data_IF_933294710115
#
_entry.id   IF_933294710115
#
_cell.length_a   1.000
_cell.length_b   1.000
_cell.length_c   1.000
_cell.angle_alpha   90.00
_cell.angle_beta   90.00
_cell.angle_gamma   90.00
#
_symmetry.space_group_name_H-M   'P 1'
#
loop_
_entity.id
_entity.type
_entity.pdbx_description
1 polymer ?
#
# COMPACT_ATOMS: atom_id res chain seq x y z
N UNK A 1 10.29 -22.88 -13.66
CA UNK A 1 10.10 -22.79 -12.40
C UNK A 1 8.82 -21.09 -11.66
N UNK A 2 7.86 -21.20 -11.61
CA UNK A 2 7.13 -20.60 -11.19
C UNK A 2 7.51 -19.99 -10.29
N UNK A 3 7.53 -18.44 -10.39
CA UNK A 3 8.07 -17.23 -9.21
C UNK A 3 6.78 -17.11 -8.29
N UNK A 4 7.27 -18.09 -6.80
CA UNK A 4 6.87 -17.93 -5.94
C UNK A 4 6.60 -15.94 -5.69
N UNK A 5 5.07 -16.11 -5.56
CA UNK A 5 4.76 -14.60 -4.79
C UNK A 5 4.87 -14.68 -3.57
N UNK A 6 5.38 -12.94 -3.23
CA UNK A 6 5.54 -13.13 -2.00
C UNK A 6 4.65 -12.47 -1.34
N UNK A 7 3.16 -12.91 -1.36
CA UNK A 7 1.99 -12.22 -1.06
C UNK A 7 0.92 -13.19 -1.15
N UNK A 8 -0.43 -13.45 -0.38
CA UNK A 8 -1.17 -14.23 0.00
C UNK A 8 -2.23 -14.26 -1.67
N UNK A 9 -3.17 -15.24 -1.74
CA UNK A 9 -3.66 -15.64 -3.19
C UNK A 9 -4.56 -14.72 -4.05
N UNK A 10 -5.26 -14.27 -2.92
CA UNK A 10 -6.48 -13.62 -3.10
C UNK A 10 -5.48 -11.81 -2.99
N UNK A 11 -6.13 -10.78 -4.00
CA UNK A 11 -5.80 -9.82 -3.50
C UNK A 11 -7.15 -8.73 -4.20
N UNK A 12 -6.94 -7.23 -3.20
CA UNK A 12 -8.14 -6.32 -3.74
C UNK A 12 -7.54 -5.94 -5.15
N UNK A 13 -7.96 -5.34 -6.10
CA UNK A 13 -7.61 -4.70 -7.12
C UNK A 13 -8.78 -4.09 -7.81
N UNK A 14 -8.92 -2.58 -7.59
CA UNK A 14 -10.13 -1.54 -7.61
C UNK A 14 -11.16 -2.00 -6.31
N UNK A 15 -12.14 -2.12 -6.62
CA UNK A 15 -13.46 -2.92 -5.86
C UNK A 15 -13.54 -4.43 -5.91
N UNK A 16 -12.75 -4.91 -6.31
CA UNK A 16 -12.37 -6.52 -6.30
C UNK A 16 -11.94 -7.15 -5.76
N UNK A 17 -12.12 -8.07 -5.02
CA UNK A 17 -11.14 -9.62 -4.38
C UNK A 17 -10.81 -10.54 -5.70
N UNK A 18 -9.54 -10.37 -6.36
CA UNK A 18 -8.92 -11.13 -7.49
C UNK A 18 -8.29 -12.24 -6.86
N UNK A 19 -8.73 -13.49 -7.54
CA UNK A 19 -8.11 -14.82 -7.64
C UNK A 19 -6.72 -14.73 -8.31
N UNK A 20 -5.82 -14.47 -7.86
CA UNK A 20 -4.59 -14.28 -8.81
C UNK A 20 -4.09 -15.45 -9.34
N UNK A 21 -4.18 -16.45 -8.79
CA UNK A 21 -4.34 -17.94 -9.68
C UNK A 21 -5.19 -18.10 -11.19
N UNK A 22 -5.92 -17.53 -11.50
CA UNK A 22 -7.28 -17.31 -12.23
C UNK A 22 -7.31 -16.18 -12.88
N UNK A 23 -7.01 -15.01 -12.41
CA UNK A 23 -7.10 -13.76 -13.27
C UNK A 23 -5.95 -13.05 -12.78
N UNK A 24 -5.03 -12.64 -13.99
CA UNK A 24 -3.81 -11.37 -13.79
C UNK A 24 -4.09 -9.96 -13.37
N UNK A 25 -3.62 -9.60 -12.69
CA UNK A 25 -3.20 -8.10 -12.73
C UNK A 25 -2.90 -7.55 -13.53
N UNK A 26 -2.95 -6.85 -14.24
CA UNK A 26 -1.96 -5.64 -14.89
C UNK A 26 -1.76 -3.92 -14.76
N UNK A 27 -0.41 -3.26 -14.44
CA UNK A 27 -0.50 -2.00 -14.07
C UNK A 27 -0.10 -1.48 -15.69
N UNK A 28 -0.75 -0.37 -16.02
CA UNK A 28 -0.65 -0.04 -17.86
C UNK A 28 0.67 0.92 -17.78
N UNK A 29 0.60 1.28 -18.98
CA UNK A 29 1.88 2.07 -18.52
C UNK A 29 1.95 3.63 -18.35
N UNK A 30 0.22 4.29 -18.62
CA UNK A 30 0.74 5.16 -18.53
C UNK A 30 -0.45 5.40 -16.53
N UNK A 31 -0.59 4.02 -16.18
CA UNK A 31 -0.56 4.33 -14.46
C UNK A 31 0.47 5.37 -13.76
N UNK A 32 -0.37 6.44 -13.14
CA UNK A 32 0.90 7.52 -12.94
C UNK A 32 1.44 7.54 -11.54
N UNK A 33 1.23 6.51 -10.50
CA UNK A 33 1.87 6.11 -9.81
C UNK A 33 2.73 5.48 -10.24
N UNK A 34 2.85 4.60 -11.15
CA UNK A 34 3.87 3.94 -11.80
C UNK A 34 4.96 5.46 -11.96
N UNK A 35 4.24 5.99 -13.10
CA UNK A 35 5.31 7.03 -13.51
C UNK A 35 6.00 8.14 -13.33
N UNK A 36 4.89 8.63 -12.46
CA UNK A 36 5.23 9.86 -11.13
C UNK A 36 5.14 9.89 -9.93
N UNK A 37 5.27 8.69 -9.12
CA UNK A 37 5.17 8.07 -7.65
C UNK A 37 3.72 9.16 -7.14
N UNK A 38 2.94 9.17 -8.05
CA UNK A 38 1.30 10.06 -8.16
C UNK A 38 0.43 9.12 -7.27
N UNK A 39 0.51 9.17 -5.61
CA UNK A 39 -0.29 8.43 -4.85
C UNK A 39 0.12 8.48 -3.46
N UNK A 40 -0.67 7.52 -2.90
CA UNK A 40 -0.48 7.10 -1.47
C UNK A 40 -0.20 6.22 -1.05
N UNK A 41 0.39 5.42 0.24
CA UNK A 41 -0.28 4.11 0.38
C UNK A 41 -0.20 4.30 2.05
N UNK A 42 -0.58 2.97 2.36
CA UNK A 42 -0.73 2.41 4.23
C UNK A 42 -0.23 0.81 4.26
N UNK A 43 0.44 0.41 5.07
CA UNK A 43 1.12 -0.60 5.58
C UNK A 43 0.11 -1.05 7.13
N UNK A 44 -0.47 -2.03 7.03
CA UNK A 44 -1.53 -2.18 8.29
C UNK A 44 -0.99 -3.38 8.72
N UNK A 45 -0.49 -3.75 9.69
CA UNK A 45 -0.30 -4.83 10.67
C UNK A 45 -1.50 -5.75 11.21
N UNK A 46 -1.24 -6.67 11.04
CA UNK A 46 -2.27 -7.97 11.43
C UNK A 46 -1.36 -8.66 11.92
N UNK A 47 -2.34 -9.25 12.88
CA UNK A 47 -1.65 -9.75 14.36
C UNK A 47 -3.44 -11.12 14.39
N UNK A 48 -2.24 -12.49 13.96
CA UNK A 48 -3.34 -13.44 13.95
C UNK A 48 -4.73 -13.08 13.60
N UNK A 49 -4.23 -12.49 11.87
CA UNK A 49 -5.42 -12.50 11.53
C UNK A 49 -6.09 -11.05 11.56
N UNK A 50 -6.11 -10.44 12.60
CA UNK A 50 -6.93 -8.84 13.36
C UNK A 50 -6.15 -7.82 12.95
N UNK A 51 -6.94 -6.60 12.05
CA UNK A 51 -6.04 -5.56 12.29
C UNK A 51 -5.06 -4.98 13.41
N UNK A 52 -4.39 -4.21 13.34
CA UNK A 52 -3.69 -3.46 14.36
C UNK A 52 -4.32 -1.94 13.75
N UNK A 53 -4.92 -1.29 14.63
CA UNK A 53 -5.04 0.26 14.73
C UNK A 53 -5.54 0.91 13.09
N UNK A 54 -6.47 -0.31 12.72
CA UNK A 54 -6.98 0.13 11.49
C UNK A 54 -7.80 1.52 11.24
N UNK A 55 -8.75 2.15 12.02
CA UNK A 55 -9.22 3.23 11.84
C UNK A 55 -8.26 4.55 12.18
N UNK A 56 -6.98 4.45 12.76
CA UNK A 56 -6.68 5.44 12.39
C UNK A 56 -5.17 5.18 11.26
N UNK A 57 -5.27 4.46 10.54
CA UNK A 57 -4.86 4.21 9.62
C UNK A 57 -5.39 4.16 8.43
N UNK A 58 -6.45 3.94 8.27
CA UNK A 58 -7.97 4.71 7.05
C UNK A 58 -8.11 5.95 7.23
N UNK A 59 -7.73 6.77 8.16
CA UNK A 59 -8.26 8.37 8.51
C UNK A 59 -6.99 8.91 7.91
N UNK A 60 -5.35 8.12 8.37
CA UNK A 60 -4.39 8.77 7.46
C UNK A 60 -4.44 8.72 6.16
N UNK A 61 -4.46 7.48 5.45
CA UNK A 61 -5.29 7.14 3.95
C UNK A 61 -5.84 8.52 3.40
N UNK A 62 -6.97 8.77 3.83
CA UNK A 62 -7.85 9.97 3.40
C UNK A 62 -7.11 10.71 3.51
N UNK A 63 -6.76 11.12 4.58
CA UNK A 63 -6.35 12.57 4.57
C UNK A 63 -5.04 12.90 3.87
N UNK A 64 -4.54 12.25 3.31
CA UNK A 64 -3.41 11.74 2.17
C UNK A 64 -3.56 12.45 1.44
N UNK A 65 -5.06 11.24 0.96
CA UNK A 65 -5.90 11.70 -0.43
C UNK A 65 -5.87 13.01 -0.89
N UNK A 66 -6.73 13.40 0.52
CA UNK A 66 -7.00 15.03 0.55
C UNK A 66 -5.99 15.94 0.12
N UNK A 67 -5.12 16.00 0.18
CA UNK A 67 -3.53 16.67 0.44
C UNK A 67 -2.83 16.47 -1.03
N UNK A 68 -3.09 15.39 -1.86
CA UNK A 68 -3.24 15.30 -3.30
C UNK A 68 -4.20 15.40 -4.40
N UNK A 69 -5.18 15.62 -3.45
CA UNK A 69 -6.40 16.03 -4.72
C UNK A 69 -7.18 14.59 -4.69
N UNK A 70 -6.66 13.66 -4.44
CA UNK A 70 -7.28 12.50 -5.28
C UNK A 70 -8.28 11.85 -4.26
N UNK A 71 -9.45 11.40 -5.02
CA UNK A 71 -10.70 11.28 -4.51
C UNK A 71 -10.85 9.33 -4.62
N UNK A 72 -11.27 8.65 -3.75
CA UNK A 72 -11.80 7.56 -3.91
C UNK A 72 -13.40 7.46 -4.45
N UNK A 73 -13.91 6.09 -5.31
CA UNK A 73 -15.39 6.07 -5.37
C UNK A 73 -16.37 5.61 -4.48
N UNK A 74 -15.71 5.07 -3.39
CA UNK A 74 -16.28 4.86 -2.09
C UNK A 74 -15.66 5.03 -0.79
N UNK A 75 -16.62 5.14 0.63
CA UNK A 75 -16.23 5.78 1.39
C UNK A 75 -15.06 4.76 2.21
N UNK A 76 -15.13 5.41 3.61
CA UNK A 76 -14.23 4.17 4.10
C UNK A 76 -14.43 3.53 4.94
N UNK A 77 -15.68 3.39 5.30
CA UNK A 77 -16.54 2.40 5.48
C UNK A 77 -16.80 0.92 4.35
N UNK A 78 -17.01 1.15 3.59
CA UNK A 78 -16.65 0.28 2.29
C UNK A 78 -15.22 -0.26 1.93
N UNK A 79 -14.55 0.64 1.86
CA UNK A 79 -12.91 0.28 1.82
C UNK A 79 -12.05 -0.74 3.10
N UNK A 80 -12.91 -0.81 4.41
CA UNK A 80 -12.72 -1.11 5.59
C UNK A 80 -13.14 -2.58 5.19
N UNK A 81 -14.39 -2.67 4.98
CA UNK A 81 -15.68 -3.96 4.30
C UNK A 81 -15.00 -4.85 3.37
N UNK A 82 -13.83 -4.28 2.55
CA UNK A 82 -13.19 -4.52 1.40
C UNK A 82 -11.98 -5.10 1.89
N UNK A 83 -11.28 -4.65 2.67
CA UNK A 83 -10.12 -5.16 3.58
C UNK A 83 -10.30 -6.72 4.61
N UNK A 84 -11.74 -6.57 5.07
CA UNK A 84 -12.04 -7.39 5.75
C UNK A 84 -12.36 -8.55 4.59
N UNK A 85 -13.07 -8.58 3.40
CA UNK A 85 -13.02 -9.25 3.01
C UNK A 85 -12.01 -10.12 1.73
N UNK A 86 -10.84 -9.45 1.80
CA UNK A 86 -9.81 -9.34 1.76
C UNK A 86 -9.12 -10.61 2.52
N UNK A 87 -9.20 -10.63 3.98
CA UNK A 87 -8.95 -11.34 5.13
C UNK A 87 -9.17 -12.64 4.83
N UNK A 88 -10.68 -12.69 4.52
CA UNK A 88 -11.68 -13.83 4.35
C UNK A 88 -11.33 -14.86 3.72
N UNK A 89 -11.10 -14.09 2.19
CA UNK A 89 -11.05 -14.89 1.12
C UNK A 89 -9.40 -15.47 1.19
N UNK A 90 -8.29 -14.91 2.08
CA UNK A 90 -7.58 -15.43 1.77
C UNK A 90 -7.22 -16.61 3.09
N UNK A 91 -8.61 -16.62 3.86
CA UNK A 91 -8.70 -17.69 5.44
C UNK A 91 -7.02 -17.27 6.10
N UNK A 92 -7.16 -16.07 6.28
CA UNK A 92 -5.59 -15.46 7.13
C UNK A 92 -5.69 -15.07 8.11
N UNK A 93 -5.03 -16.40 9.02
CA UNK A 93 -4.97 -15.95 10.78
C UNK A 93 -4.12 -16.08 11.25
N UNK A 94 -3.00 -15.59 10.56
CA UNK A 94 -1.76 -15.69 10.93
C UNK A 94 -0.58 -13.92 11.17
N UNK A 95 0.35 -13.79 11.61
CA UNK A 95 0.95 -12.76 11.70
C UNK A 95 1.29 -12.18 10.31
N UNK A 96 0.96 -10.94 9.90
CA UNK A 96 1.26 -10.51 8.39
C UNK A 96 1.62 -8.83 8.75
N UNK A 97 1.08 -8.27 7.32
CA UNK A 97 0.87 -7.04 6.82
C UNK A 97 -0.04 -6.82 5.66
N UNK A 98 -1.06 -6.26 5.83
CA UNK A 98 -1.54 -5.04 4.30
C UNK A 98 -0.42 -4.38 4.03
N UNK A 99 -0.38 -4.71 2.81
CA UNK A 99 0.11 -3.37 2.44
C UNK A 99 -1.38 -2.97 1.11
N UNK A 100 -1.55 -1.66 1.36
CA UNK A 100 -2.64 -1.16 0.87
C UNK A 100 -2.10 0.25 -0.43
N UNK A 101 -2.23 0.67 -1.70
CA UNK A 101 -1.93 1.62 -2.34
C UNK A 101 -3.11 2.53 -3.22
N UNK A 102 -2.83 3.16 -3.10
CA UNK A 102 -4.30 4.24 -3.99
C UNK A 102 -3.29 5.16 -5.06
N UNK A 103 -3.56 5.03 -6.29
CA UNK A 103 -2.36 6.12 -6.96
C UNK A 103 -3.59 6.52 -7.58
N UNK A 104 -3.20 7.90 -8.79
CA UNK A 104 -3.97 9.05 -9.56
C UNK A 104 -4.76 8.11 -10.31
N UNK A 105 -4.64 6.61 -10.96
CA UNK A 105 -4.70 5.82 -11.90
C UNK A 105 -3.81 6.14 -13.30
N UNK A 106 -4.86 5.55 -14.83
CA UNK A 106 -3.87 5.88 -16.13
C UNK A 106 -4.57 6.98 -16.60
N UNK A 107 -3.60 7.83 -17.37
CA UNK A 107 -3.97 8.97 -18.09
C UNK A 107 -2.86 9.07 -18.81
N UNK A 108 -2.86 9.80 -19.92
CA UNK A 108 -1.52 10.22 -20.95
C UNK A 108 -0.75 11.29 -20.46
N UNK A 109 0.69 10.64 -20.58
CA UNK A 109 1.60 11.43 -19.57
C UNK A 109 2.03 13.12 -19.51
N UNK A 110 1.25 13.18 -18.51
CA UNK A 110 1.46 14.95 -18.40
C UNK A 110 1.88 15.29 -17.13
N UNK A 111 2.55 16.55 -16.62
CA UNK A 111 2.60 17.20 -15.04
C UNK A 111 1.55 17.06 -14.73
N UNK A 112 0.69 17.83 -15.42
CA UNK A 112 -0.82 18.05 -14.77
C UNK A 112 -1.69 16.65 -14.31
N UNK A 113 -2.70 16.78 -13.77
CA UNK A 113 -3.75 15.53 -13.90
C UNK A 113 -5.33 16.39 -14.35
N UNK A 114 -6.11 15.05 -14.54
CA UNK A 114 -7.39 15.47 -14.62
C UNK A 114 -8.42 14.82 -13.37
N UNK A 115 -9.28 15.68 -12.70
CA UNK A 115 -10.19 14.92 -11.94
C UNK A 115 -10.72 13.90 -11.96
N UNK A 116 -11.28 13.87 -13.46
CA UNK A 116 -11.98 12.59 -13.77
C UNK A 116 -11.22 11.36 -14.33
N UNK A 117 -10.31 11.04 -13.83
CA UNK A 117 -9.51 9.59 -13.77
C UNK A 117 -9.79 9.27 -13.09
N UNK A 118 -10.35 7.59 -13.09
CA UNK A 118 -10.49 6.79 -11.87
C UNK A 118 -9.20 6.53 -11.16
N UNK A 119 -8.86 5.92 -10.23
CA UNK A 119 -8.02 5.74 -9.01
C UNK A 119 -7.51 4.82 -8.86
N UNK A 120 -6.33 4.33 -9.29
CA UNK A 120 -5.92 2.34 -9.30
C UNK A 120 -6.02 2.52 -7.68
N UNK A 121 -6.77 1.07 -7.13
CA UNK A 121 -5.99 0.96 -5.96
C UNK A 121 -6.08 -0.57 -5.72
N UNK A 122 -4.83 -1.02 -4.71
CA UNK A 122 -5.07 -2.59 -5.08
C UNK A 122 -4.47 -2.73 -3.34
N UNK A 123 -4.62 -3.62 -2.81
CA UNK A 123 -4.02 -4.03 -1.13
C UNK A 123 -3.80 -5.81 -1.64
N UNK A 124 -2.94 -6.04 -1.34
CA UNK A 124 -2.43 -7.77 -0.65
C UNK A 124 -1.70 -7.66 0.82
N UNK A 125 -2.18 -9.08 1.02
CA UNK A 125 -1.80 -9.36 2.49
C UNK A 125 0.09 -9.69 2.21
N UNK A 126 1.13 -10.14 3.06
CA UNK A 126 2.21 -10.36 2.83
C UNK A 126 2.35 -11.41 5.02
N UNK A 127 2.62 -12.71 4.91
CA UNK A 127 2.58 -12.99 5.87
C UNK A 127 4.30 -12.36 6.63
N UNK A 128 3.93 -12.20 7.48
CA UNK A 128 5.39 -11.38 8.68
C UNK A 128 5.34 -11.46 9.87
N UNK A 129 6.42 -12.23 10.37
CA UNK A 129 6.46 -12.49 11.66
C UNK A 129 6.76 -11.34 12.42
N UNK A 130 6.62 -11.37 13.94
CA UNK A 130 6.64 -10.00 15.38
C UNK A 130 8.12 -10.25 15.03
N UNK A 131 9.04 -9.48 14.94
CA UNK A 131 10.11 -9.14 15.21
C UNK A 131 10.72 -9.25 16.43
N UNK A 132 10.83 -10.61 16.82
CA UNK A 132 10.79 -10.89 18.46
C UNK A 132 12.29 -10.66 18.71
N UNK A 133 13.38 -10.83 17.90
CA UNK A 133 14.59 -10.52 18.33
C UNK A 133 15.10 -9.44 18.18
N UNK A 134 14.79 -8.11 17.67
CA UNK A 134 14.87 -6.61 17.15
C UNK A 134 14.54 -6.14 18.42
N UNK A 135 12.87 -6.47 18.93
CA UNK A 135 12.15 -6.40 20.06
C UNK A 135 13.16 -6.68 21.09
N UNK A 136 13.80 -7.47 21.53
CA UNK A 136 14.51 -7.75 22.70
C UNK A 136 15.69 -7.73 22.71
N UNK A 137 17.01 -7.54 21.50
CA UNK A 137 18.68 -7.17 21.50
C UNK A 137 18.55 -5.76 21.08
N UNK A 138 17.60 -5.20 20.20
CA UNK A 138 17.39 -4.07 19.42
C UNK A 138 18.16 -4.60 18.24
N UNK A 139 18.04 -2.94 17.48
CA UNK A 139 18.88 -3.20 16.18
C UNK A 139 20.04 -2.25 15.94
N UNK A 140 20.93 -1.92 15.00
CA UNK A 140 21.87 -1.30 15.06
C UNK A 140 21.53 -0.29 14.35
N UNK A 141 21.96 0.76 13.88
CA UNK A 141 21.06 2.22 13.36
C UNK A 141 22.67 3.13 13.16
N UNK A 142 22.63 3.40 11.76
CA UNK A 142 22.93 4.68 11.23
C UNK A 142 22.77 6.02 11.00
N UNK A 143 23.41 7.09 10.79
CA UNK A 143 22.20 8.63 10.90
C UNK A 143 23.14 8.64 9.18
N UNK A 144 22.08 9.16 8.43
CA UNK A 144 22.24 9.79 6.91
C UNK A 144 21.36 10.88 7.08
N UNK A 145 22.03 12.14 6.30
CA UNK A 145 21.15 13.14 5.96
C UNK A 145 20.23 13.27 5.45
N UNK A 146 19.15 13.99 5.89
CA UNK A 146 17.48 13.69 5.63
C UNK A 146 17.68 14.64 3.99
N UNK A 147 17.57 13.65 2.73
CA UNK A 147 17.87 14.25 1.80
C UNK A 147 15.81 14.12 1.20
N UNK A 148 14.93 13.59 1.31
CA UNK A 148 13.56 14.00 1.16
C UNK A 148 13.09 14.92 1.00
N UNK A 149 12.07 14.99 -0.03
CA UNK A 149 11.19 16.35 -0.16
C UNK A 149 10.50 16.86 0.90
N UNK A 150 10.07 18.86 0.62
CA UNK A 150 9.57 18.92 2.04
C UNK A 150 8.04 18.66 1.91
N UNK A 151 7.05 17.95 1.95
CA UNK A 151 6.37 17.09 1.68
C UNK A 151 5.88 16.08 2.54
N UNK A 152 7.12 15.46 3.64
CA UNK A 152 7.57 14.21 4.21
C UNK A 152 6.33 13.54 5.57
N UNK A 153 5.27 15.22 5.71
CA UNK A 153 3.53 14.31 5.87
C UNK A 153 2.88 13.85 5.25
N UNK A 154 3.26 13.84 4.11
CA UNK A 154 2.30 12.62 3.16
C UNK A 154 2.68 11.53 3.08
N UNK A 155 2.31 10.50 3.28
CA UNK A 155 2.82 9.16 2.81
C UNK A 155 2.41 8.48 1.65
N UNK A 156 3.39 9.25 0.70
CA UNK A 156 3.42 9.03 -0.63
C UNK A 156 4.25 8.11 -1.36
N UNK A 157 4.02 7.38 -2.60
CA UNK A 157 5.10 6.44 -3.38
C UNK A 157 6.39 7.15 -3.70
N UNK A 158 6.63 8.56 -3.37
CA UNK A 158 8.20 9.10 -3.30
C UNK A 158 9.41 7.99 -2.31
N UNK A 159 9.49 7.12 -2.45
CA UNK A 159 10.28 6.50 -1.65
C UNK A 159 11.78 6.46 -2.16
N UNK A 160 12.26 6.91 -2.86
CA UNK A 160 13.40 6.53 -3.48
C UNK A 160 14.69 6.90 -2.09
N UNK A 161 14.50 7.92 -1.41
CA UNK A 161 15.66 8.45 -0.54
C UNK A 161 15.38 7.10 0.11
N UNK A 162 14.37 6.73 0.77
CA UNK A 162 14.35 5.87 1.58
C UNK A 162 14.61 4.74 1.15
N UNK A 163 14.52 4.14 0.23
CA UNK A 163 15.19 3.16 -0.15
C UNK A 163 16.76 3.19 -0.28
N UNK A 164 17.12 4.11 -1.25
CA UNK A 164 19.00 4.27 -0.76
C UNK A 164 19.06 4.24 0.41
N UNK A 165 18.35 4.79 1.82
CA UNK A 165 19.28 4.95 3.29
C UNK A 165 19.16 3.51 3.77
N UNK A 166 17.93 3.03 3.75
CA UNK A 166 17.65 1.35 4.19
C UNK A 166 18.56 0.62 3.71
N UNK A 167 19.21 0.50 2.44
CA UNK A 167 19.92 -0.05 1.20
C UNK A 167 21.52 0.22 1.93
N UNK A 168 21.89 1.10 2.66
CA UNK A 168 23.09 1.28 3.22
C UNK A 168 23.28 0.99 4.80
N UNK A 169 22.12 0.89 5.73
CA UNK A 169 21.79 -0.19 7.00
C UNK A 169 22.33 -1.26 6.93
#
# INVERSE_FOLDING_TARGET
MGRKLAYERFVLWNDAIIDTTKQKTYIELEERGLQFGDGVYEVIRLYKGNFHLLDPHITRLYRFMEEIELTLPFSKAELITLLYKLIENNNFHEDGTIYLQVSRGVQARTHTFSYDVPPTIYAYITKKERPALWIEYGVRAISEPDTRWLRCDIKSLNLLPNILAATKA
#
